data_IF_949046979267
#
_entry.id   IF_949046979267
#
_cell.length_a   1.000
_cell.length_b   1.000
_cell.length_c   1.000
_cell.angle_alpha   90.00
_cell.angle_beta   90.00
_cell.angle_gamma   90.00
#
_symmetry.space_group_name_H-M   'P 1'
#
loop_
_entity.id
_entity.type
_entity.pdbx_description
1 polymer ?
#
# COMPACT_ATOMS: atom_id res chain seq x y z
N UNK A 1 73.46 -28.96 -67.97
CA UNK A 1 72.52 -27.43 -67.68
C UNK A 1 71.94 -28.22 -66.57
N UNK A 2 72.19 -26.84 -65.54
CA UNK A 2 71.75 -27.51 -64.10
C UNK A 2 70.86 -25.24 -64.05
N UNK A 3 69.71 -25.71 -63.88
CA UNK A 3 68.55 -24.17 -63.91
C UNK A 3 69.30 -23.38 -62.12
N UNK A 4 69.46 -22.48 -62.02
CA UNK A 4 69.31 -21.89 -61.23
C UNK A 4 67.91 -21.81 -60.38
N UNK A 5 67.36 -22.17 -58.65
CA UNK A 5 66.30 -22.03 -58.35
C UNK A 5 66.23 -20.60 -57.65
N UNK A 6 65.25 -19.50 -57.88
CA UNK A 6 65.12 -18.50 -57.69
C UNK A 6 64.65 -18.57 -55.97
N UNK A 7 65.30 -17.91 -55.42
CA UNK A 7 65.07 -17.58 -53.69
C UNK A 7 63.87 -17.52 -53.97
N UNK A 8 62.79 -17.88 -53.10
CA UNK A 8 61.38 -17.54 -52.32
C UNK A 8 61.65 -16.74 -51.72
N UNK A 9 61.69 -15.09 -51.73
CA UNK A 9 61.68 -14.49 -50.70
C UNK A 9 60.68 -14.48 -50.03
N UNK A 10 61.21 -14.17 -48.55
CA UNK A 10 60.44 -14.48 -47.51
C UNK A 10 59.06 -13.47 -47.33
N UNK A 11 57.78 -14.35 -47.64
CA UNK A 11 56.60 -14.09 -47.13
C UNK A 11 56.35 -14.21 -45.51
N UNK A 12 57.40 -13.77 -44.30
CA UNK A 12 57.02 -14.28 -43.00
C UNK A 12 57.10 -13.27 -42.18
N UNK A 13 57.58 -12.20 -42.47
CA UNK A 13 57.96 -10.62 -40.97
C UNK A 13 56.79 -10.52 -40.73
N UNK A 14 55.76 -10.11 -41.65
CA UNK A 14 54.19 -9.01 -41.10
C UNK A 14 53.21 -9.35 -40.49
N UNK A 15 53.28 -11.12 -40.56
CA UNK A 15 51.72 -11.81 -39.83
C UNK A 15 51.95 -11.77 -38.29
N UNK A 16 52.95 -12.02 -37.72
CA UNK A 16 53.05 -11.90 -36.34
C UNK A 16 52.59 -11.40 -35.63
N UNK A 17 53.57 -9.65 -36.15
CA UNK A 17 53.20 -8.61 -35.86
C UNK A 17 51.35 -8.10 -35.36
N UNK A 18 50.89 -7.97 -36.98
CA UNK A 18 49.41 -8.03 -36.95
C UNK A 18 48.80 -8.19 -35.88
N UNK A 19 48.99 -9.95 -35.86
CA UNK A 19 48.42 -10.86 -35.41
C UNK A 19 48.51 -10.40 -33.86
N UNK A 20 49.48 -10.11 -33.33
CA UNK A 20 49.65 -9.53 -32.31
C UNK A 20 48.72 -8.16 -31.58
N UNK A 21 49.10 -7.38 -32.33
CA UNK A 21 48.04 -6.55 -32.22
C UNK A 21 46.32 -6.85 -32.64
N UNK A 22 45.79 -7.51 -33.09
CA UNK A 22 44.69 -8.08 -33.42
C UNK A 22 44.16 -8.59 -31.85
N UNK A 23 44.94 -9.19 -31.21
CA UNK A 23 44.97 -9.92 -30.02
C UNK A 23 44.99 -9.40 -28.98
N UNK A 24 45.81 -8.36 -29.05
CA UNK A 24 45.65 -7.20 -28.48
C UNK A 24 44.18 -6.38 -27.76
N UNK A 25 43.72 -6.06 -29.18
CA UNK A 25 42.54 -5.25 -29.17
C UNK A 25 41.55 -6.10 -28.81
N UNK A 26 41.53 -7.19 -29.68
CA UNK A 26 40.42 -8.17 -29.02
C UNK A 26 40.15 -8.52 -27.56
N UNK A 27 41.32 -8.75 -26.70
CA UNK A 27 41.55 -8.33 -25.07
C UNK A 27 41.04 -7.67 -24.56
N UNK A 28 41.30 -6.33 -24.98
CA UNK A 28 40.71 -4.74 -24.22
C UNK A 28 39.31 -4.75 -25.16
N UNK A 29 39.01 -5.23 -25.91
CA UNK A 29 37.11 -5.41 -26.06
C UNK A 29 36.43 -5.81 -25.35
N UNK A 30 37.11 -7.40 -24.75
CA UNK A 30 36.33 -8.08 -23.80
C UNK A 30 36.73 -7.85 -22.63
N UNK A 31 37.56 -6.99 -22.19
CA UNK A 31 38.09 -6.69 -20.86
C UNK A 31 36.87 -5.43 -20.32
N UNK A 32 36.87 -4.08 -21.67
CA UNK A 32 35.38 -3.51 -21.51
C UNK A 32 34.24 -3.90 -21.73
N UNK A 33 33.63 -5.02 -22.46
CA UNK A 33 32.77 -5.41 -22.16
C UNK A 33 32.45 -6.48 -20.77
N UNK A 34 33.54 -6.55 -20.58
CA UNK A 34 33.49 -7.25 -18.87
C UNK A 34 32.60 -6.12 -17.99
N UNK A 35 33.72 -4.97 -17.89
CA UNK A 35 33.70 -4.30 -16.79
C UNK A 35 32.52 -3.35 -17.17
N UNK A 36 31.86 -2.88 -18.15
CA UNK A 36 30.48 -2.47 -18.82
C UNK A 36 29.35 -3.53 -17.89
N UNK A 37 29.77 -4.84 -18.37
CA UNK A 37 28.69 -5.74 -18.14
C UNK A 37 28.23 -5.83 -16.70
N UNK A 38 29.50 -5.96 -15.33
CA UNK A 38 28.92 -5.29 -13.93
C UNK A 38 28.40 -4.27 -13.75
N UNK A 39 29.06 -3.17 -14.22
CA UNK A 39 28.36 -1.46 -14.27
C UNK A 39 26.74 -1.82 -14.65
N UNK A 40 26.01 -2.57 -15.52
CA UNK A 40 25.17 -2.65 -16.05
C UNK A 40 23.89 -3.48 -14.80
N UNK A 41 24.44 -4.50 -14.69
CA UNK A 41 23.97 -5.40 -13.76
C UNK A 41 23.71 -4.82 -12.49
N UNK A 42 25.08 -4.26 -11.55
CA UNK A 42 24.27 -3.42 -10.70
C UNK A 42 23.83 -2.26 -10.66
N UNK A 43 23.53 -2.21 -11.69
CA UNK A 43 22.81 -0.77 -12.04
C UNK A 43 21.26 -1.22 -11.82
N UNK A 44 20.88 -2.02 -12.36
CA UNK A 44 19.73 -2.82 -12.16
C UNK A 44 19.42 -3.55 -11.32
N UNK A 45 20.33 -4.25 -10.50
CA UNK A 45 19.98 -4.67 -8.81
C UNK A 45 19.93 -3.15 -8.02
N UNK A 46 20.48 -2.36 -8.62
CA UNK A 46 20.31 -0.61 -7.59
C UNK A 46 18.94 -0.57 -7.79
N UNK A 47 18.53 -0.44 -8.59
CA UNK A 47 17.13 0.10 -9.44
C UNK A 47 15.70 -0.53 -8.60
N UNK A 48 16.17 -2.01 -8.96
CA UNK A 48 15.31 -3.36 -8.43
C UNK A 48 15.01 -2.75 -6.76
N UNK A 49 15.78 -2.26 -5.99
CA UNK A 49 16.15 -1.87 -4.72
C UNK A 49 15.38 -1.16 -4.86
N UNK A 50 15.98 0.24 -5.10
CA UNK A 50 15.40 1.43 -4.43
C UNK A 50 13.59 1.54 -5.02
N UNK A 51 13.08 0.65 -6.13
CA UNK A 51 11.82 0.75 -6.54
C UNK A 51 11.24 -0.26 -5.74
N UNK A 52 11.55 -1.65 -5.11
CA UNK A 52 10.98 -2.20 -4.18
C UNK A 52 11.03 -1.64 -2.50
N UNK A 53 12.34 -0.66 -2.27
CA UNK A 53 12.35 -0.08 -0.87
C UNK A 53 11.15 0.97 -0.68
N UNK A 54 11.22 1.86 -1.90
CA UNK A 54 10.04 2.91 -2.28
C UNK A 54 8.45 2.39 -1.55
N UNK A 55 8.12 1.56 -2.54
CA UNK A 55 6.95 0.61 -2.79
C UNK A 55 6.74 0.36 -0.74
N UNK A 56 7.64 -0.36 -0.38
CA UNK A 56 7.59 -0.65 0.96
C UNK A 56 7.58 0.73 1.97
N UNK A 57 8.42 1.31 1.91
CA UNK A 57 8.59 2.14 2.74
C UNK A 57 7.20 3.48 2.75
N UNK A 58 6.59 3.78 1.41
CA UNK A 58 5.53 4.44 1.35
C UNK A 58 4.39 3.81 2.26
N UNK A 59 4.41 2.49 2.29
CA UNK A 59 3.39 1.99 3.44
C UNK A 59 3.57 2.00 4.81
N UNK A 60 4.47 2.74 5.13
CA UNK A 60 4.37 3.21 6.96
C UNK A 60 3.92 4.85 6.97
N UNK A 61 3.65 4.93 5.76
CA UNK A 61 3.62 6.92 6.18
C UNK A 61 2.25 7.21 6.17
N UNK A 62 1.94 7.21 7.58
CA UNK A 62 1.22 7.26 7.82
C UNK A 62 0.31 9.19 8.08
N UNK A 63 1.41 10.26 8.17
CA UNK A 63 1.45 11.54 8.18
C UNK A 63 1.65 11.85 9.68
N UNK A 64 2.51 10.73 10.53
CA UNK A 64 2.84 11.02 11.48
C UNK A 64 4.30 11.05 11.43
N UNK A 65 5.06 11.47 13.23
CA UNK A 65 6.42 11.43 12.82
C UNK A 65 6.87 9.75 13.12
N UNK A 66 5.70 9.02 13.89
CA UNK A 66 6.43 7.53 13.92
C UNK A 66 6.31 6.83 12.24
N UNK A 67 5.22 7.28 11.26
CA UNK A 67 5.59 6.75 10.23
C UNK A 67 6.40 6.78 9.46
N UNK A 68 7.06 8.24 9.54
CA UNK A 68 8.09 8.75 8.71
C UNK A 68 9.37 7.78 9.33
N UNK A 69 9.63 7.78 10.77
CA UNK A 69 10.92 6.72 11.33
C UNK A 69 10.59 5.30 10.94
N UNK A 70 9.14 4.76 10.76
CA UNK A 70 9.25 3.49 10.63
C UNK A 70 9.60 3.44 8.58
N UNK A 71 9.05 4.35 8.25
CA UNK A 71 9.17 4.23 6.37
C UNK A 71 11.17 4.73 6.00
N UNK A 72 11.72 5.16 6.69
CA UNK A 72 13.25 5.27 6.79
C UNK A 72 13.85 3.79 7.06
N UNK A 73 13.27 3.45 8.26
CA UNK A 73 13.84 2.17 8.67
C UNK A 73 13.49 1.39 7.47
N UNK A 74 12.13 0.87 6.70
CA UNK A 74 12.32 -0.01 5.79
C UNK A 74 13.19 0.59 4.66
N UNK A 75 12.74 1.83 4.27
CA UNK A 75 13.86 2.42 3.10
C UNK A 75 14.91 1.97 2.97
N UNK A 76 15.64 1.92 4.21
CA UNK A 76 16.99 1.71 4.61
C UNK A 76 17.74 0.22 4.90
N UNK A 77 16.64 -0.45 5.51
CA UNK A 77 16.45 -2.35 5.48
C UNK A 77 16.28 -2.67 3.83
N UNK A 78 15.52 -1.95 2.97
CA UNK A 78 14.54 -2.57 2.19
C UNK A 78 13.07 -3.72 2.88
N UNK A 79 12.57 -3.98 1.25
CA UNK A 79 11.02 -4.80 1.74
C UNK A 79 11.58 -6.45 2.53
N UNK A 80 12.49 -6.96 2.65
CA UNK A 80 12.86 -7.87 3.44
C UNK A 80 13.41 -7.86 4.88
N UNK A 81 13.79 -6.95 5.14
CA UNK A 81 14.02 -6.16 6.29
C UNK A 81 15.41 -6.50 6.50
N UNK A 82 15.89 -6.09 8.00
CA UNK A 82 17.47 -6.33 8.49
C UNK A 82 17.82 -7.94 8.24
N UNK A 83 17.25 -8.78 8.03
CA UNK A 83 17.27 -10.30 8.67
C UNK A 83 17.71 -11.01 7.00
N UNK A 84 17.20 -9.91 5.89
CA UNK A 84 17.16 -10.37 4.28
C UNK A 84 17.72 -9.17 3.85
N UNK A 85 18.94 -8.55 4.39
CA UNK A 85 19.15 -7.16 3.53
C UNK A 85 19.43 -6.85 2.20
N UNK A 86 19.06 -6.25 1.19
CA UNK A 86 19.16 -6.06 -0.01
C UNK A 86 20.40 -6.15 -0.60
N UNK A 87 21.11 -7.15 -1.30
CA UNK A 87 22.51 -6.93 -1.64
C UNK A 87 22.39 -6.76 -3.60
N UNK A 88 24.05 -6.13 -3.95
CA UNK A 88 24.22 -6.24 -5.25
C UNK A 88 25.62 -7.08 -5.43
N UNK A 89 25.76 -7.52 -6.34
CA UNK A 89 26.69 -7.99 -7.01
C UNK A 89 26.49 -9.78 -7.08
N UNK A 90 25.31 -9.69 -7.46
CA UNK A 90 24.46 -11.47 -7.22
C UNK A 90 24.10 -11.96 -5.63
N UNK A 91 23.73 -10.80 -5.17
CA UNK A 91 23.34 -10.79 -3.62
C UNK A 91 24.39 -11.34 -2.75
N UNK A 92 26.33 -10.71 -2.71
CA UNK A 92 26.85 -11.06 -2.51
C UNK A 92 27.30 -9.84 -1.29
N UNK A 93 26.91 -8.61 -1.74
CA UNK A 93 27.40 -7.38 -1.43
C UNK A 93 26.19 -6.49 -0.96
N UNK A 94 25.74 -6.34 0.93
CA UNK A 94 25.05 -5.80 0.86
C UNK A 94 25.01 -4.10 0.27
N UNK A 95 23.61 -3.19 0.06
CA UNK A 95 23.57 -1.97 -0.09
C UNK A 95 23.33 -1.10 1.04
N UNK A 96 24.72 -0.46 1.74
CA UNK A 96 24.58 0.06 3.10
C UNK A 96 24.20 1.39 2.82
N UNK A 97 24.85 2.28 1.44
CA UNK A 97 24.32 3.98 0.64
C UNK A 97 23.22 4.19 0.49
N UNK A 98 21.92 4.01 1.34
CA UNK A 98 21.05 4.32 1.21
C UNK A 98 20.37 5.78 1.79
N UNK A 99 19.56 6.59 1.56
CA UNK A 99 19.26 7.96 1.88
C UNK A 99 17.79 8.12 1.10
N UNK A 100 16.93 8.20 2.24
CA UNK A 100 15.30 8.46 2.14
C UNK A 100 15.15 10.07 2.26
N UNK A 101 14.17 10.73 1.56
CA UNK A 101 14.06 11.92 0.95
C UNK A 101 12.69 12.00 1.29
N UNK A 102 11.83 13.14 1.72
CA UNK A 102 10.11 12.98 1.88
C UNK A 102 9.57 14.63 1.29
N UNK A 103 8.69 14.36 0.74
CA UNK A 103 7.75 15.26 0.42
C UNK A 103 6.09 15.50 0.79
N UNK A 104 5.42 16.22 0.49
CA UNK A 104 4.40 16.89 0.66
C UNK A 104 3.28 16.32 -0.44
N UNK A 105 4.12 16.59 -1.61
CA UNK A 105 3.61 16.63 -2.75
C UNK A 105 4.13 16.14 -3.55
N UNK A 106 4.41 15.50 -4.76
CA UNK A 106 5.48 14.35 -5.81
C UNK A 106 6.44 15.38 -6.01
N UNK A 107 6.04 17.05 -6.63
CA UNK A 107 7.03 17.87 -7.24
C UNK A 107 7.51 18.86 -7.03
N UNK A 108 7.33 18.89 -5.29
CA UNK A 108 7.82 19.95 -4.17
C UNK A 108 9.12 19.07 -3.83
N UNK A 109 9.47 20.11 -2.83
CA UNK A 109 10.60 20.02 -2.41
C UNK A 109 10.77 18.41 -0.96
N UNK A 110 12.12 17.98 -1.32
CA UNK A 110 11.97 16.72 -0.56
C UNK A 110 13.32 17.32 0.75
N UNK A 111 12.45 17.04 1.86
CA UNK A 111 13.05 17.09 2.96
C UNK A 111 13.97 15.54 4.17
N UNK A 112 15.34 16.36 4.22
CA UNK A 112 16.02 15.19 4.38
C UNK A 112 15.37 14.30 5.72
N UNK A 113 15.98 12.96 6.03
CA UNK A 113 15.31 12.37 7.25
C UNK A 113 15.66 13.22 8.84
N UNK A 114 16.17 13.81 8.52
CA UNK A 114 16.31 14.33 9.96
C UNK A 114 15.53 15.67 10.22
N UNK A 115 15.10 16.60 9.20
CA UNK A 115 14.14 17.11 9.27
C UNK A 115 12.76 16.60 9.09
N UNK A 116 12.45 15.66 8.48
CA UNK A 116 11.11 14.52 8.65
C UNK A 116 10.88 14.17 9.70
N UNK A 117 11.90 13.50 10.42
CA UNK A 117 11.70 12.55 11.67
C UNK A 117 11.61 13.60 13.18
N UNK A 118 11.74 15.22 12.85
CA UNK A 118 11.71 15.91 13.89
C UNK A 118 9.82 16.32 14.41
N UNK A 119 9.59 16.56 15.44
CA UNK A 119 8.20 16.44 15.60
C UNK A 119 7.61 17.52 14.64
N UNK A 120 7.18 17.28 13.39
CA UNK A 120 6.98 17.97 12.32
C UNK A 120 5.31 18.13 12.41
N UNK A 121 4.57 19.45 11.67
CA UNK A 121 3.42 19.53 11.06
C UNK A 121 3.23 19.09 9.74
N UNK A 122 4.35 18.52 9.24
CA UNK A 122 3.79 18.26 7.51
C UNK A 122 3.35 16.69 7.31
N UNK A 123 2.76 16.76 6.82
CA UNK A 123 2.33 15.50 6.33
C UNK A 123 2.56 14.46 4.73
N UNK A 124 3.67 14.31 5.01
CA UNK A 124 4.65 13.74 4.46
C UNK A 124 4.14 12.07 3.50
N UNK A 125 3.97 12.48 2.16
CA UNK A 125 3.27 11.05 1.16
C UNK A 125 3.70 10.78 0.68
N UNK A 126 5.54 11.24 0.24
CA UNK A 126 5.73 10.73 -0.91
C UNK A 126 7.18 10.62 0.04
N UNK A 127 8.12 9.71 -0.52
CA UNK A 127 9.06 9.22 -0.27
C UNK A 127 9.92 8.98 -1.64
N UNK A 128 11.18 9.42 -1.38
CA UNK A 128 12.32 9.37 -2.32
C UNK A 128 13.98 8.54 -1.94
N UNK A 129 13.59 7.54 -2.17
CA UNK A 129 15.45 6.71 -2.25
C UNK A 129 15.90 6.70 -3.07
N UNK A 130 17.00 7.25 -2.42
CA UNK A 130 18.46 6.87 -3.14
C UNK A 130 19.10 5.82 -2.95
N UNK A 131 19.90 4.52 -3.68
CA UNK A 131 20.84 4.06 -3.70
C UNK A 131 22.25 4.28 -3.77
N UNK A 132 23.45 4.02 -3.67
CA UNK A 132 24.81 4.00 -3.71
C UNK A 132 25.65 2.86 -3.80
N UNK A 133 26.27 2.85 -5.02
CA UNK A 133 27.16 1.32 -4.48
C UNK A 133 28.31 1.67 -5.66
N UNK A 134 29.65 0.73 -5.06
CA UNK A 134 31.02 1.16 -6.07
C UNK A 134 31.45 -0.35 -6.78
N UNK A 135 31.61 -0.07 -8.00
CA UNK A 135 31.82 -1.20 -8.89
C UNK A 135 33.30 -1.12 -9.16
N UNK A 136 34.06 -1.83 -8.87
CA UNK A 136 35.69 -1.87 -9.22
C UNK A 136 35.52 -2.22 -10.76
N UNK A 137 36.60 -1.53 -11.38
CA UNK A 137 37.04 -1.37 -12.96
C UNK A 137 38.14 -2.16 -13.23
N UNK A 138 37.89 -3.67 -13.07
CA UNK A 138 39.04 -4.70 -13.30
C UNK A 138 40.08 -4.43 -14.20
N UNK A 139 39.33 -4.16 -15.61
CA UNK A 139 40.16 -4.39 -17.38
C UNK A 139 40.46 -2.79 -17.50
N UNK A 140 39.31 -2.26 -17.44
CA UNK A 140 40.02 -0.74 -17.90
C UNK A 140 41.02 0.62 -17.03
N UNK A 141 41.16 -0.35 -15.89
CA UNK A 141 42.29 0.24 -14.96
C UNK A 141 43.76 0.49 -15.85
N UNK A 142 43.72 -0.83 -16.68
CA UNK A 142 45.31 -0.58 -17.41
C UNK A 142 45.29 1.33 -18.27
N UNK A 143 44.59 1.58 -18.99
CA UNK A 143 44.51 3.03 -19.39
C UNK A 143 44.44 3.74 -18.39
N UNK A 144 45.88 4.76 -18.06
CA UNK A 144 46.06 5.57 -17.06
C UNK A 144 45.09 6.77 -17.77
N UNK A 145 45.01 7.15 -16.24
CA UNK A 145 43.66 8.50 -15.57
C UNK A 145 42.52 7.68 -15.45
N UNK A 146 42.30 6.15 -15.85
CA UNK A 146 41.10 5.63 -15.04
C UNK A 146 40.59 5.35 -13.91
N UNK A 147 39.64 5.55 -12.99
CA UNK A 147 39.57 5.25 -11.63
C UNK A 147 39.04 4.09 -12.10
N UNK A 148 40.09 3.12 -10.69
CA UNK A 148 39.81 1.63 -10.00
C UNK A 148 38.54 1.35 -9.67
N UNK A 149 37.56 2.31 -9.88
CA UNK A 149 36.15 2.13 -9.29
C UNK A 149 35.43 3.16 -9.79
N UNK A 150 33.91 2.69 -10.18
CA UNK A 150 32.90 3.82 -10.44
C UNK A 150 31.46 3.76 -9.78
N UNK A 151 31.73 4.67 -9.61
CA UNK A 151 29.96 4.64 -8.05
C UNK A 151 28.77 4.88 -9.18
N UNK A 152 28.07 4.02 -9.13
CA UNK A 152 26.68 4.25 -9.23
C UNK A 152 25.44 4.60 -8.52
N UNK A 153 24.40 5.58 -8.82
CA UNK A 153 23.47 5.64 -8.55
C UNK A 153 21.93 5.41 -8.73
N UNK A 154 21.32 4.92 -7.93
CA UNK A 154 19.68 4.55 -8.29
C UNK A 154 18.43 5.50 -7.69
N UNK A 155 17.72 5.35 -8.25
CA UNK A 155 16.80 6.01 -7.28
C UNK A 155 15.33 5.87 -7.57
N UNK A 156 14.56 6.11 -6.76
CA UNK A 156 13.32 6.10 -7.16
C UNK A 156 11.92 6.89 -5.74
N UNK A 157 11.00 7.70 -6.39
CA UNK A 157 10.41 7.94 -5.54
C UNK A 157 8.92 7.37 -5.50
N UNK A 158 8.21 6.55 -4.66
CA UNK A 158 6.79 6.16 -4.61
C UNK A 158 6.07 7.33 -3.27
N UNK A 159 4.61 7.42 -3.48
CA UNK A 159 3.99 8.17 -2.58
C UNK A 159 2.39 8.23 -2.71
N UNK A 160 1.25 8.50 -2.01
CA UNK A 160 0.08 8.03 -1.53
C UNK A 160 -0.38 9.28 -2.80
N UNK A 161 -1.03 8.98 -3.75
CA UNK A 161 -1.54 9.82 -4.86
C UNK A 161 -3.44 9.98 -4.71
N UNK A 162 -3.69 10.92 -4.98
CA UNK A 162 -5.03 11.25 -4.34
C UNK A 162 -5.80 11.07 -5.94
N UNK A 163 -7.20 10.23 -5.56
CA UNK A 163 -7.83 10.15 -6.56
C UNK A 163 -9.39 10.07 -6.11
N UNK A 164 -10.23 11.35 -7.15
CA UNK A 164 -11.81 11.71 -6.80
C UNK A 164 -12.49 9.99 -6.51
N UNK A 165 -12.16 9.11 -7.10
CA UNK A 165 -12.79 7.68 -6.98
C UNK A 165 -12.41 6.54 -7.30
N UNK A 166 -13.19 5.74 -6.38
CA UNK A 166 -11.79 4.13 -6.86
C UNK A 166 -12.85 3.68 -7.95
N UNK A 167 -11.85 3.00 -8.68
CA UNK A 167 -12.28 2.38 -9.44
C UNK A 167 -11.89 1.34 -10.29
N UNK A 168 -10.56 0.32 -9.61
CA UNK A 168 -9.96 -0.81 -9.31
C UNK A 168 -10.00 -1.74 -8.09
N UNK A 169 -11.18 -1.69 -7.89
CA UNK A 169 -11.51 -2.84 -6.21
C UNK A 169 -10.39 -1.92 -5.31
N UNK A 170 -10.36 -2.93 -4.03
CA UNK A 170 -10.21 -2.37 -2.80
C UNK A 170 -10.95 -2.03 -1.67
N UNK A 171 -12.23 -1.59 -2.40
CA UNK A 171 -13.22 -1.25 -1.34
C UNK A 171 -14.05 -2.51 -0.54
N UNK A 172 -14.09 -2.59 0.58
CA UNK A 172 -15.47 -3.33 1.16
C UNK A 172 -16.58 -2.76 1.58
N UNK A 173 -17.62 -3.75 1.42
CA UNK A 173 -18.96 -3.46 1.08
C UNK A 173 -19.71 -3.25 2.42
N UNK A 174 -18.96 -1.96 2.98
CA UNK A 174 -19.65 -2.00 4.06
C UNK A 174 -19.75 -0.51 4.17
N UNK A 175 -20.64 0.13 4.82
CA UNK A 175 -20.86 1.90 4.49
C UNK A 175 -20.73 1.82 5.95
N UNK A 176 -19.81 2.34 6.89
CA UNK A 176 -20.10 3.28 8.11
C UNK A 176 -20.88 4.63 7.75
N UNK A 177 -21.65 5.03 8.51
CA UNK A 177 -22.25 6.55 8.68
C UNK A 177 -21.45 7.49 9.60
N UNK A 178 -21.32 8.63 8.48
CA UNK A 178 -20.38 9.62 9.11
C UNK A 178 -21.35 10.52 10.56
N UNK A 179 -20.33 10.38 11.59
CA UNK A 179 -20.54 11.02 12.80
C UNK A 179 -21.42 12.75 12.70
N UNK A 180 -20.08 13.37 12.18
CA UNK A 180 -20.06 14.67 11.34
C UNK A 180 -19.82 14.69 9.58
N UNK A 181 -20.89 15.60 9.16
CA UNK A 181 -20.58 15.48 7.88
C UNK A 181 -19.71 16.51 7.27
N UNK A 182 -19.63 17.63 8.79
CA UNK A 182 -18.82 18.95 7.85
C UNK A 182 -17.17 18.74 8.64
N UNK A 183 -17.01 17.44 9.48
CA UNK A 183 -15.58 17.02 9.17
C UNK A 183 -15.14 16.70 8.12
N UNK A 184 -14.32 16.75 6.91
CA UNK A 184 -14.16 16.37 5.89
C UNK A 184 -12.77 15.62 6.23
N UNK A 185 -11.85 15.51 7.35
CA UNK A 185 -10.55 14.66 7.45
C UNK A 185 -11.14 13.17 8.11
N UNK A 186 -11.81 13.35 9.07
CA UNK A 186 -12.46 12.13 9.93
C UNK A 186 -13.75 11.77 10.05
N UNK A 187 -15.07 12.70 9.72
CA UNK A 187 -16.02 12.07 9.57
C UNK A 187 -16.67 12.45 11.14
N UNK A 188 -15.90 12.68 12.05
CA UNK A 188 -16.27 12.50 13.29
C UNK A 188 -15.76 11.58 13.87
N UNK A 189 -14.94 10.75 13.27
CA UNK A 189 -14.28 9.35 14.06
C UNK A 189 -12.86 10.06 14.24
N UNK A 190 -12.41 9.24 15.24
CA UNK A 190 -11.26 8.77 15.92
C UNK A 190 -10.35 7.59 16.12
N UNK A 191 -9.42 8.24 15.74
CA UNK A 191 -8.05 7.25 15.25
C UNK A 191 -8.02 6.41 16.36
N UNK A 192 -7.91 5.27 16.50
CA UNK A 192 -8.03 4.01 17.28
C UNK A 192 -9.19 3.73 18.09
N UNK A 193 -10.27 3.97 18.02
CA UNK A 193 -11.34 3.51 18.11
C UNK A 193 -12.49 2.76 16.96
N UNK A 194 -12.91 1.99 17.95
CA UNK A 194 -13.65 0.83 16.78
C UNK A 194 -15.35 1.54 17.03
N UNK A 195 -15.57 1.48 15.50
CA UNK A 195 -16.85 2.10 15.06
C UNK A 195 -17.62 0.97 14.52
N UNK A 196 -18.67 0.98 14.18
CA UNK A 196 -19.98 -0.15 13.56
C UNK A 196 -19.80 -0.50 11.93
N UNK A 197 -19.09 -1.15 11.54
CA UNK A 197 -19.58 -1.40 9.95
C UNK A 197 -20.48 -1.88 9.45
N UNK A 198 -21.21 -2.68 10.48
CA UNK A 198 -22.52 -3.04 10.82
C UNK A 198 -23.12 -3.47 11.88
N UNK A 199 -24.40 -2.99 11.96
CA UNK A 199 -25.26 -2.86 13.21
C UNK A 199 -25.93 -3.98 13.68
N UNK A 200 -26.04 -4.74 14.58
CA UNK A 200 -26.89 -5.79 15.32
C UNK A 200 -28.45 -5.85 14.63
N UNK A 201 -29.14 -7.39 14.77
CA UNK A 201 -30.74 -6.74 15.18
C UNK A 201 -31.04 -5.95 16.54
N UNK A 202 -31.34 -5.02 16.34
CA UNK A 202 -31.88 -4.50 17.34
C UNK A 202 -33.12 -5.26 18.96
N UNK A 203 -32.48 -6.27 18.98
CA UNK A 203 -33.23 -7.45 19.59
C UNK A 203 -32.09 -7.84 20.83
N UNK A 204 -31.14 -7.52 21.36
CA UNK A 204 -29.81 -8.36 21.93
C UNK A 204 -29.70 -7.75 23.17
N UNK A 205 -30.56 -6.79 23.90
CA UNK A 205 -29.94 -6.11 25.37
C UNK A 205 -31.15 -6.49 26.38
N UNK A 206 -30.87 -7.79 27.14
CA UNK A 206 -31.59 -8.12 28.66
C UNK A 206 -30.51 -6.91 29.78
N UNK A 207 -30.49 -5.77 29.76
CA UNK A 207 -29.61 -4.91 30.65
C UNK A 207 -30.33 -3.74 30.42
N UNK A 208 -30.49 -2.95 31.56
CA UNK A 208 -31.05 -1.40 31.81
C UNK A 208 -30.07 -0.15 30.83
N UNK A 209 -31.26 0.09 30.14
CA UNK A 209 -30.97 1.41 29.72
C UNK A 209 -30.30 2.17 28.54
N UNK A 210 -30.73 2.11 27.26
CA UNK A 210 -30.55 2.68 26.13
C UNK A 210 -31.75 2.91 25.54
N UNK A 211 -33.21 3.34 25.37
CA UNK A 211 -33.93 4.13 24.07
C UNK A 211 -34.35 3.02 23.83
N UNK A 212 -35.46 2.28 24.03
CA UNK A 212 -36.94 2.13 23.27
C UNK A 212 -37.51 3.19 23.14
N UNK A 213 -37.57 3.48 21.88
CA UNK A 213 -38.15 4.81 21.18
C UNK A 213 -39.83 4.45 21.77
N UNK A 214 -40.28 5.28 22.17
CA UNK A 214 -41.77 5.31 22.69
C UNK A 214 -42.46 4.88 21.44
N UNK A 215 -43.57 4.25 20.67
CA UNK A 215 -44.59 4.24 19.54
C UNK A 215 -43.93 3.91 18.70
N UNK A 216 -44.32 3.05 17.40
CA UNK A 216 -44.38 2.49 16.46
C UNK A 216 -42.92 1.95 16.19
N UNK A 217 -42.49 0.25 15.87
CA UNK A 217 -41.81 -0.45 15.86
C UNK A 217 -40.55 -0.14 15.35
N UNK A 218 -39.47 0.49 15.62
CA UNK A 218 -37.67 0.85 15.54
C UNK A 218 -37.43 1.31 16.98
N UNK A 219 -36.44 0.37 17.38
CA UNK A 219 -35.45 0.64 18.16
C UNK A 219 -34.74 1.38 17.96
N UNK A 220 -33.37 2.28 18.31
CA UNK A 220 -32.50 2.93 17.93
C UNK A 220 -31.38 1.66 18.40
N UNK A 221 -31.25 1.26 17.60
CA UNK A 221 -29.60 0.56 17.34
C UNK A 221 -29.29 0.36 18.49
N UNK A 222 -28.15 -0.78 18.29
CA UNK A 222 -27.35 -1.89 19.56
C UNK A 222 -26.51 -1.84 18.85
N UNK A 223 -25.55 -1.21 19.41
CA UNK A 223 -23.99 -1.60 18.98
C UNK A 223 -22.96 -2.03 20.14
N UNK A 224 -22.49 -2.43 20.23
CA UNK A 224 -21.50 -2.88 21.26
C UNK A 224 -19.73 -1.76 20.86
N UNK A 225 -20.22 -1.64 19.75
CA UNK A 225 -18.71 -0.13 19.17
C UNK A 225 -18.39 0.73 19.83
N UNK A 226 -16.99 0.86 20.57
CA UNK A 226 -17.12 1.76 21.53
C UNK A 226 -17.73 3.62 21.15
N UNK A 227 -17.18 3.81 19.61
CA UNK A 227 -16.85 5.02 18.73
C UNK A 227 -18.77 5.51 18.82
N UNK A 228 -19.55 4.41 18.87
CA UNK A 228 -21.40 4.84 18.40
C UNK A 228 -21.68 4.63 19.84
N UNK A 229 -21.34 5.01 20.85
CA UNK A 229 -22.18 4.17 21.96
C UNK A 229 -22.85 5.51 22.29
N UNK A 230 -22.73 6.10 21.85
CA UNK A 230 -23.26 8.13 22.28
C UNK A 230 -23.60 9.16 21.07
N UNK A 231 -23.67 8.46 19.77
CA UNK A 231 -24.06 8.91 18.40
C UNK A 231 -25.30 8.50 18.33
N UNK A 232 -26.45 9.30 18.26
CA UNK A 232 -27.72 9.56 17.68
C UNK A 232 -27.57 9.56 16.31
N UNK A 233 -27.71 7.98 15.51
CA UNK A 233 -27.95 7.61 14.43
C UNK A 233 -29.63 8.21 13.65
N UNK A 234 -29.69 8.57 12.83
CA UNK A 234 -31.29 9.33 12.41
C UNK A 234 -31.33 7.69 12.33
N UNK A 235 -30.77 6.56 11.84
CA UNK A 235 -31.82 5.89 10.69
C UNK A 235 -31.65 4.67 11.36
N UNK A 236 -32.71 3.35 11.09
CA UNK A 236 -32.69 2.09 11.43
C UNK A 236 -31.61 1.43 11.11
N UNK A 237 -31.20 0.38 12.02
CA UNK A 237 -30.38 -1.00 11.87
C UNK A 237 -30.60 -1.45 10.51
N UNK A 238 -31.48 -1.72 10.17
CA UNK A 238 -31.42 -2.11 8.82
C UNK A 238 -30.97 -1.60 7.50
N UNK A 239 -30.91 -0.20 7.56
CA UNK A 239 -30.00 0.59 6.66
C UNK A 239 -28.33 0.09 6.61
N UNK A 240 -27.56 -0.45 7.86
CA UNK A 240 -26.32 0.05 8.53
C UNK A 240 -25.95 -1.22 8.15
N UNK A 241 -25.86 -1.81 7.27
CA UNK A 241 -25.36 -3.04 6.62
C UNK A 241 -23.97 -3.47 6.07
N UNK A 242 -24.42 -3.53 4.39
CA UNK A 242 -23.68 -3.94 3.22
C UNK A 242 -24.09 -3.00 2.27
N UNK A 243 -23.48 -2.22 1.27
CA UNK A 243 -23.47 -1.70 0.15
C UNK A 243 -23.23 -2.46 -1.44
N UNK A 244 -23.81 -1.97 -2.32
CA UNK A 244 -23.45 -2.35 -3.50
C UNK A 244 -22.30 -1.36 -4.19
N UNK A 245 -21.55 -2.48 -4.26
CA UNK A 245 -19.77 -1.89 -4.66
C UNK A 245 -20.00 -2.42 -6.12
N UNK A 246 -20.97 -2.82 -6.72
CA UNK A 246 -21.34 -3.56 -8.32
C UNK A 246 -21.23 -4.75 -8.29
N UNK A 247 -20.75 -5.93 -6.80
CA UNK A 247 -20.98 -6.99 -6.74
C UNK A 247 -22.19 -7.31 -6.71
N UNK A 248 -23.82 -7.08 -6.38
CA UNK A 248 -24.71 -7.30 -6.34
C UNK A 248 -25.03 -8.09 -4.94
N UNK A 249 -26.47 -8.17 -5.10
CA UNK A 249 -27.31 -8.37 -3.36
C UNK A 249 -27.03 -10.34 -2.92
N UNK A 250 -26.03 -10.95 -3.79
CA UNK A 250 -26.11 -12.22 -3.63
C UNK A 250 -25.11 -12.32 -2.01
N UNK A 251 -25.39 -13.43 -1.18
CA UNK A 251 -24.98 -14.18 -0.17
C UNK A 251 -23.56 -14.23 -0.56
N UNK A 252 -23.46 -14.71 -1.90
CA UNK A 252 -21.84 -15.89 -2.36
C UNK A 252 -21.57 -13.96 -2.83
N UNK A 253 -21.79 -13.27 -3.50
CA UNK A 253 -21.33 -12.51 -3.56
C UNK A 253 -20.50 -11.19 -2.57
N UNK A 254 -21.16 -10.90 -1.67
CA UNK A 254 -20.85 -10.41 -0.44
C UNK A 254 -19.44 -11.30 0.06
N UNK A 255 -19.44 -12.13 0.11
CA UNK A 255 -18.40 -13.34 0.27
C UNK A 255 -17.37 -13.06 0.13
N UNK A 256 -17.37 -13.12 -1.39
CA UNK A 256 -16.06 -12.80 -2.45
C UNK A 256 -15.81 -11.65 -2.00
N UNK A 257 -16.50 -10.70 -2.13
CA UNK A 257 -15.66 -9.22 -1.76
C UNK A 257 -15.18 -9.08 -0.48
N UNK A 258 -15.59 -9.39 0.27
CA UNK A 258 -14.88 -9.39 1.84
C UNK A 258 -13.29 -10.05 1.81
N UNK A 259 -13.57 -11.46 1.17
CA UNK A 259 -12.21 -12.16 1.30
C UNK A 259 -11.61 -11.82 0.16
N UNK A 260 -11.74 -11.39 -0.91
CA UNK A 260 -10.84 -11.38 -2.08
C UNK A 260 -10.73 -9.57 -2.63
N UNK A 261 -11.72 -9.09 -1.79
CA UNK A 261 -11.90 -7.32 -2.69
C UNK A 261 -12.52 -7.09 -4.44
N UNK A 262 -12.08 -7.00 -4.73
CA UNK A 262 -12.25 -6.50 -6.22
C UNK A 262 -13.15 -5.88 -6.89
N UNK A 263 -13.92 -5.07 -5.96
CA UNK A 263 -15.04 -3.66 -6.30
C UNK A 263 -14.32 -2.40 -5.92
N UNK A 264 -15.50 -1.71 -6.23
CA UNK A 264 -15.78 -1.47 -7.75
C UNK A 264 -14.58 -2.29 -8.91
N UNK A 265 -15.33 -2.58 -9.95
CA UNK A 265 -13.96 -2.48 -11.48
C UNK A 265 -15.01 -2.18 -12.39
N UNK A 266 -13.93 -2.10 -13.73
CA UNK A 266 -14.49 -1.97 -15.17
C UNK A 266 -16.04 -2.59 -15.49
N UNK A 267 -15.99 -3.65 -14.91
CA UNK A 267 -17.41 -4.69 -15.78
C UNK A 267 -18.54 -4.69 -14.34
N UNK A 268 -18.65 -4.01 -13.56
CA UNK A 268 -19.55 -3.78 -12.31
C UNK A 268 -20.35 -2.63 -12.47
N UNK A 269 -21.53 -2.35 -11.90
CA UNK A 269 -22.11 -1.18 -12.16
C UNK A 269 -22.72 -1.12 -10.60
N UNK A 270 -21.91 0.25 -9.74
CA UNK A 270 -21.06 0.60 -10.22
C UNK A 270 -19.88 0.19 -10.43
N UNK A 271 -19.25 1.41 -11.95
CA UNK A 271 -17.60 0.78 -12.12
C UNK A 271 -17.10 1.35 -11.11
N UNK A 272 -17.36 2.69 -10.76
CA UNK A 272 -16.37 2.96 -9.89
C UNK A 272 -17.09 4.43 -8.96
N UNK A 273 -16.56 4.08 -7.58
CA UNK A 273 -17.45 4.81 -6.30
C UNK A 273 -16.66 6.06 -5.94
N UNK A 274 -17.26 7.16 -6.04
CA UNK A 274 -16.95 8.62 -5.51
C UNK A 274 -18.19 9.56 -4.12
N UNK A 275 -17.52 10.22 -3.90
CA UNK A 275 -18.28 11.31 -2.67
C UNK A 275 -19.12 11.58 -4.14
N UNK A 276 -20.53 11.73 -3.82
CA UNK A 276 -21.70 12.19 -4.23
C UNK A 276 -22.45 11.01 -4.94
N UNK A 277 -22.21 9.83 -5.01
CA UNK A 277 -22.89 8.37 -5.80
C UNK A 277 -23.75 7.65 -4.97
N UNK A 278 -24.74 7.72 -4.76
CA UNK A 278 -25.62 6.74 -4.34
C UNK A 278 -25.59 5.32 -4.15
N UNK A 279 -24.69 4.72 -3.28
CA UNK A 279 -24.99 3.44 -2.94
C UNK A 279 -26.07 2.25 -2.58
N UNK A 280 -26.42 1.71 -3.47
CA UNK A 280 -27.91 0.63 -2.59
C UNK A 280 -27.54 -0.37 -1.81
N UNK A 281 -28.38 -0.16 -0.96
CA UNK A 281 -28.04 -0.73 0.34
C UNK A 281 -28.61 -2.78 0.37
N UNK A 282 -27.75 -3.35 0.79
CA UNK A 282 -28.28 -5.08 0.65
C UNK A 282 -28.28 -5.24 1.72
N UNK A 283 -29.81 -5.77 1.42
CA UNK A 283 -30.53 -6.28 2.54
C UNK A 283 -30.39 -7.10 3.44
N UNK A 284 -30.61 -7.12 4.77
CA UNK A 284 -30.26 -8.45 5.59
C UNK A 284 -29.32 -8.78 6.28
N UNK A 285 -29.42 -9.78 7.20
CA UNK A 285 -28.17 -10.01 8.44
C UNK A 285 -27.50 -10.77 7.94
N UNK A 286 -27.74 -11.63 6.58
CA UNK A 286 -26.25 -12.36 6.15
C UNK A 286 -25.98 -13.81 7.26
N UNK A 287 -26.57 -13.75 8.06
CA UNK A 287 -25.82 -15.37 8.74
C UNK A 287 -24.58 -15.00 9.71
N UNK A 288 -24.10 -16.27 9.48
CA UNK A 288 -22.65 -16.73 9.77
C UNK A 288 -22.17 -16.58 8.98
N UNK A 289 -22.33 -16.34 7.44
CA UNK A 289 -21.83 -16.30 6.16
C UNK A 289 -20.57 -15.02 6.17
N UNK A 290 -20.76 -14.12 6.73
CA UNK A 290 -20.29 -12.46 6.69
C UNK A 290 -19.10 -12.78 7.98
N UNK A 291 -19.36 -13.19 9.06
CA UNK A 291 -18.35 -13.42 10.04
C UNK A 291 -17.45 -14.15 9.87
N UNK A 292 -18.01 -15.65 9.29
CA UNK A 292 -16.68 -16.48 8.63
C UNK A 292 -15.69 -16.07 7.40
N UNK A 293 -16.35 -15.02 6.68
CA UNK A 293 -15.60 -14.40 5.68
C UNK A 293 -14.78 -13.26 6.13
N UNK A 294 -14.83 -12.42 6.93
CA UNK A 294 -14.48 -11.84 7.48
C UNK A 294 -13.11 -12.54 8.99
N UNK A 295 -13.50 -13.42 8.90
CA UNK A 295 -12.46 -14.76 9.99
C UNK A 295 -11.57 -15.23 8.95
N UNK A 296 -12.24 -15.33 7.73
CA UNK A 296 -10.99 -15.98 6.44
C UNK A 296 -10.19 -14.62 5.56
N UNK A 297 -10.77 -13.92 5.82
CA UNK A 297 -9.90 -12.77 5.31
C UNK A 297 -8.72 -12.27 6.92
N UNK A 298 -9.23 -12.30 7.92
CA UNK A 298 -8.18 -11.95 8.88
C UNK A 298 -7.15 -13.52 8.97
N UNK A 299 -7.12 -14.27 9.02
CA UNK A 299 -6.63 -15.79 8.62
C UNK A 299 -5.59 -15.40 7.48
N UNK A 300 -5.75 -14.37 6.25
CA UNK A 300 -4.80 -14.41 5.70
C UNK A 300 -4.00 -13.13 5.71
N UNK A 301 -4.13 -12.36 6.70
CA UNK A 301 -3.04 -11.48 7.14
C UNK A 301 -2.01 -12.57 7.88
N UNK A 302 -0.74 -12.15 7.57
CA UNK A 302 0.28 -12.26 8.11
C UNK A 302 0.78 -12.58 9.82
N UNK A 303 -0.04 -11.15 10.10
CA UNK A 303 -0.11 -11.14 11.94
C UNK A 303 -1.57 -11.12 11.76
N UNK A 304 -2.40 -12.50 12.36
CA UNK A 304 -3.56 -13.35 12.72
C UNK A 304 -3.35 -12.84 14.45
N UNK A 305 -2.20 -12.12 15.36
CA UNK A 305 -2.39 -11.75 16.67
C UNK A 305 -2.60 -10.28 17.24
N UNK A 306 -2.40 -9.34 16.93
CA UNK A 306 -2.56 -7.94 16.87
C UNK A 306 -3.64 -7.69 17.13
N UNK A 307 -4.03 -6.95 18.06
CA UNK A 307 -5.40 -6.92 18.44
C UNK A 307 -5.94 -4.98 18.19
N UNK A 308 -4.75 -4.52 18.31
CA UNK A 308 -4.76 -2.93 17.66
C UNK A 308 -3.80 -2.59 16.74
N UNK A 309 -4.34 -1.44 16.29
CA UNK A 309 -3.53 -1.36 14.85
C UNK A 309 -2.12 -0.69 15.40
N UNK A 310 -2.29 0.00 16.49
CA UNK A 310 -0.70 0.54 17.07
C UNK A 310 -0.11 -1.19 17.42
N UNK A 311 -0.30 -2.11 17.68
CA UNK A 311 0.85 -3.20 17.66
C UNK A 311 1.12 -3.88 16.17
N UNK A 312 -0.19 -3.99 15.64
CA UNK A 312 0.17 -4.48 13.85
C UNK A 312 1.41 -3.60 13.20
N UNK A 313 1.12 -2.14 13.51
CA UNK A 313 2.25 -1.53 13.01
C UNK A 313 3.70 -1.63 14.08
N UNK A 314 3.56 -1.28 15.17
CA UNK A 314 4.83 -1.64 15.70
C UNK A 314 5.19 -3.36 15.42
N UNK A 315 4.55 -4.45 15.09
CA UNK A 315 4.88 -5.49 14.91
C UNK A 315 5.42 -5.97 13.67
N UNK A 316 5.16 -5.06 12.53
CA UNK A 316 5.62 -4.80 11.18
C UNK A 316 5.79 -6.51 10.65
N UNK A 317 5.00 -7.13 11.25
CA UNK A 317 4.46 -8.68 10.11
C UNK A 317 3.26 -8.93 9.64
N UNK A 318 2.41 -7.92 9.70
CA UNK A 318 1.20 -7.89 8.77
C UNK A 318 1.48 -7.95 7.12
N UNK A 319 0.38 -7.94 6.49
CA UNK A 319 0.53 -7.89 5.21
C UNK A 319 -0.75 -6.77 4.37
N UNK A 320 -1.22 -6.19 5.52
CA UNK A 320 -1.73 -5.33 5.13
C UNK A 320 -3.57 -5.77 5.53
N UNK A 321 -3.64 -7.46 4.66
CA UNK A 321 -5.52 -7.81 5.17
C UNK A 321 -6.43 -7.48 6.02
N UNK A 322 -5.79 -7.19 7.22
CA UNK A 322 -6.73 -6.35 8.11
C UNK A 322 -7.18 -5.15 7.70
N UNK A 323 -6.11 -4.45 7.08
CA UNK A 323 -6.75 -3.46 6.82
C UNK A 323 -7.65 -3.30 5.35
N UNK A 324 -9.04 -2.43 6.24
CA UNK A 324 -9.62 -2.47 5.52
C UNK A 324 -10.19 -1.18 4.42
N UNK A 325 -10.50 -0.19 3.41
CA UNK A 325 -11.21 0.78 2.59
C UNK A 325 -12.43 0.74 2.43
N UNK A 326 -13.39 1.86 3.31
CA UNK A 326 -15.12 1.78 2.86
C UNK A 326 -15.17 2.43 2.56
N UNK A 327 -16.72 3.03 1.61
CA UNK A 327 -17.01 4.17 1.87
C UNK A 327 -17.40 4.53 2.44
N UNK A 328 -17.47 5.98 3.07
CA UNK A 328 -18.32 6.58 4.57
C UNK A 328 -19.86 7.55 3.74
N UNK A 329 -21.05 6.81 4.54
CA UNK A 329 -22.20 6.89 4.15
C UNK A 329 -23.01 8.40 4.85
N UNK A 330 -23.69 9.38 4.42
CA UNK A 330 -24.07 10.43 4.96
C UNK A 330 -25.39 10.02 5.19
N UNK A 331 -25.27 10.21 6.56
CA UNK A 331 -26.29 9.24 7.66
C UNK A 331 -28.01 10.01 7.03
N UNK A 332 -28.47 11.31 6.79
CA UNK A 332 -29.27 11.89 6.36
C UNK A 332 -30.03 11.64 5.01
N UNK A 333 -29.26 11.30 3.99
CA UNK A 333 -29.54 10.66 3.01
C UNK A 333 -29.77 9.31 2.30
N UNK A 334 -30.26 8.24 3.76
CA UNK A 334 -30.61 7.47 3.92
C UNK A 334 -31.94 7.10 2.83
N UNK A 335 -32.09 6.27 2.30
CA UNK A 335 -33.63 6.03 1.58
C UNK A 335 -34.24 4.53 1.74
N UNK A 336 -35.70 4.11 1.99
CA UNK A 336 -35.97 2.84 2.40
C UNK A 336 -35.78 1.98 3.36
N UNK A 337 -35.51 0.71 3.59
CA UNK A 337 -35.62 -0.38 4.63
C UNK A 337 -34.20 -1.23 4.37
N UNK A 338 -33.40 -1.22 4.21
CA UNK A 338 -31.96 -2.00 3.97
C UNK A 338 -32.07 -2.19 2.50
N UNK A 339 -32.49 -1.80 1.78
CA UNK A 339 -32.61 -2.13 0.16
C UNK A 339 -32.78 -0.68 -0.48
N UNK A 340 -32.62 0.63 0.27
CA UNK A 340 -32.82 2.16 -0.70
C UNK A 340 -31.15 2.41 -0.18
N UNK A 341 -30.72 3.44 -0.74
CA UNK A 341 -29.61 3.93 -0.51
C UNK A 341 -28.96 5.10 -0.15
N UNK A 342 -28.10 5.49 0.23
CA UNK A 342 -27.39 6.71 0.94
C UNK A 342 -25.96 7.49 0.07
N UNK A 343 -25.81 8.47 0.01
CA UNK A 343 -25.18 9.16 -0.72
C UNK A 343 -23.52 9.05 0.29
N UNK A 344 -22.49 8.53 -0.96
CA UNK A 344 -20.92 8.60 -0.42
C UNK A 344 -20.32 10.02 0.10
N UNK A 345 -20.16 10.14 0.90
CA UNK A 345 -19.09 11.76 1.47
C UNK A 345 -17.74 11.42 1.30
N UNK A 346 -17.53 9.91 1.45
CA UNK A 346 -15.86 9.94 1.74
C UNK A 346 -15.57 8.22 2.09
N UNK A 347 -14.37 8.18 2.29
CA UNK A 347 -13.73 7.17 2.23
C UNK A 347 -12.22 6.64 3.76
N UNK A 348 -12.87 5.87 4.71
CA UNK A 348 -11.95 5.78 5.39
C UNK A 348 -11.57 4.20 5.33
N UNK A 349 -10.55 4.18 6.30
CA UNK A 349 -9.47 3.06 6.58
C UNK A 349 -9.92 2.68 7.89
N UNK A 350 -10.38 0.99 7.97
CA UNK A 350 -10.42 0.50 9.19
C UNK A 350 -9.38 -0.73 9.55
N UNK A 351 -8.86 -0.86 10.62
CA UNK A 351 -8.58 -2.41 11.32
C UNK A 351 -9.24 -3.32 11.40
N UNK A 352 -9.44 -4.11 11.07
CA UNK A 352 -10.52 -5.44 11.83
C UNK A 352 -9.56 -6.63 12.56
N UNK A 353 -10.85 -6.84 13.63
CA UNK A 353 -9.89 -7.38 14.55
C UNK A 353 -9.72 -8.70 13.79
N UNK A 354 -8.63 -9.65 14.86
CA UNK A 354 -7.88 -10.67 14.39
C UNK A 354 -8.51 -12.22 14.25
N UNK A 355 -9.97 -11.83 14.87
CA UNK A 355 -10.74 -12.92 15.04
C UNK A 355 -12.93 -12.64 14.98
N UNK A 356 -13.12 -13.24 14.22
CA UNK A 356 -14.40 -13.28 13.95
C UNK A 356 -15.39 -13.89 14.35
N UNK A 357 -16.31 -14.08 15.18
CA UNK A 357 -17.37 -15.46 15.33
C UNK A 357 -19.03 -14.64 15.80
N UNK A 358 -19.96 -15.28 14.91
CA UNK A 358 -21.01 -15.40 15.18
C UNK A 358 -22.04 -15.78 14.12
N UNK A 359 -23.51 -15.69 14.69
CA UNK A 359 -24.69 -15.96 13.53
C UNK A 359 -25.24 -14.43 13.15
N UNK A 360 -24.79 -13.57 14.02
CA UNK A 360 -25.62 -12.10 13.82
C UNK A 360 -25.17 -11.04 14.97
N UNK A 361 -25.51 -9.55 14.83
CA UNK A 361 -25.08 -9.24 16.20
C UNK A 361 -24.08 -7.55 14.82
N UNK A 362 -23.39 -6.96 16.01
CA UNK A 362 -22.67 -5.57 15.27
C UNK A 362 -21.70 -6.48 14.82
N UNK A 363 -20.57 -5.87 13.88
CA UNK A 363 -19.60 -6.08 13.48
C UNK A 363 -18.81 -4.66 13.77
N UNK A 364 -17.70 -4.65 14.29
CA UNK A 364 -16.88 -3.60 14.50
C UNK A 364 -15.16 -3.34 14.01
N UNK A 365 -15.25 -2.36 13.60
CA UNK A 365 -13.16 -2.27 13.43
C UNK A 365 -12.74 -0.82 13.60
N UNK A 366 -11.62 -1.11 14.14
CA UNK A 366 -11.16 -0.12 14.79
C UNK A 366 -10.96 1.04 13.42
N UNK A 367 -11.23 2.83 13.60
CA UNK A 367 -10.77 3.52 12.70
C UNK A 367 -9.81 4.09 12.85
N UNK A 368 -8.67 3.97 11.55
CA UNK A 368 -7.32 4.29 11.17
C UNK A 368 -7.29 5.60 10.88
N UNK A 369 -7.71 6.42 9.46
CA UNK A 369 -7.74 7.71 9.22
C UNK A 369 -8.64 7.06 7.69
N UNK A 370 -8.21 8.36 7.18
CA UNK A 370 -9.17 8.48 5.62
C UNK A 370 -8.05 7.51 4.42
N UNK A 371 -9.26 7.11 3.29
CA UNK A 371 -9.15 5.89 2.93
C UNK A 371 -8.03 6.18 1.80
N UNK A 372 -7.45 5.08 2.21
CA UNK A 372 -5.81 4.54 1.14
C UNK A 372 -5.97 3.09 0.93
N UNK A 373 -6.52 2.75 -0.43
CA UNK A 373 -6.99 1.40 -0.89
C UNK A 373 -5.86 0.08 -0.57
N UNK A 374 -4.73 0.59 -1.15
CA UNK A 374 -3.72 -0.21 -1.07
C UNK A 374 -2.68 0.47 0.01
N UNK A 375 -2.78 1.07 0.87
CA UNK A 375 -2.39 1.46 2.15
C UNK A 375 -2.30 0.98 2.92
N UNK A 376 -1.25 0.86 4.24
CA UNK A 376 -1.43 -0.28 5.14
C UNK A 376 -1.68 1.13 6.57
N UNK A 377 -1.76 2.37 5.77
CA UNK A 377 -1.24 3.23 6.80
C UNK A 377 -2.10 4.77 5.86
N UNK A 378 -2.62 5.44 6.33
CA UNK A 378 -3.55 6.53 6.13
C UNK A 378 -2.61 8.07 6.11
N UNK A 379 -1.28 8.55 5.53
CA UNK A 379 -1.11 9.35 4.94
C UNK A 379 -1.62 10.76 4.63
N UNK A 380 -3.14 10.61 4.57
CA UNK A 380 -4.38 11.29 3.44
C UNK A 380 -4.64 12.21 4.30
N UNK A 381 -5.02 13.47 4.47
CA UNK A 381 -5.52 14.88 5.08
C UNK A 381 -6.90 14.94 4.88
N UNK A 382 -7.36 14.46 3.45
CA UNK A 382 -8.72 14.81 2.62
C UNK A 382 -9.49 13.50 2.77
N UNK A 383 -10.39 13.38 3.60
CA UNK A 383 -11.74 11.79 3.43
C UNK A 383 -12.28 11.76 2.66
N UNK A 384 -12.78 12.89 1.60
CA UNK A 384 -13.43 12.80 0.73
C UNK A 384 -12.69 12.38 -0.64
N UNK A 385 -11.36 12.23 -0.21
CA UNK A 385 -10.93 11.54 -1.14
C UNK A 385 -10.49 9.91 -0.90
N UNK A 386 -10.14 9.39 -2.18
CA UNK A 386 -9.40 8.43 -1.92
C UNK A 386 -7.84 8.04 -2.30
N UNK A 387 -6.71 7.48 -1.64
CA UNK A 387 -5.69 7.34 -2.24
C UNK A 387 -5.10 6.06 -2.80
N UNK A 388 -4.13 6.39 -3.38
CA UNK A 388 -3.25 4.81 -3.87
C UNK A 388 -1.41 5.00 -3.72
N UNK A 389 -0.94 4.11 -2.98
CA UNK A 389 0.34 4.13 -2.93
C UNK A 389 0.88 3.96 -4.75
N UNK A 390 1.37 4.37 -5.26
CA UNK A 390 2.06 4.39 -6.68
C UNK A 390 3.90 4.92 -6.35
N UNK A 391 3.97 4.07 -7.34
CA UNK A 391 5.70 4.46 -7.73
C UNK A 391 5.53 5.15 -8.79
N UNK A 392 6.55 6.07 -8.81
CA UNK A 392 7.00 7.35 -10.20
C UNK A 392 8.57 6.88 -10.05
N UNK A 393 8.33 6.46 -11.59
CA UNK A 393 9.47 6.25 -12.43
C UNK A 393 9.61 7.21 -13.32
#
# INVERSE_FOLDING_TARGET
MRYPSAPRRNQRGFSLPLLGVCLTIMIAMLGLAFDLGRVFITKNELQTFTDASALAAVYQLDGTQAGVQGANTTATAGPLGTTKPNAYNFDTTTISNVTATYATVFTGSYDSYTTASAASSNHYRFINITATASVPISFLQVIPGVASSYTLTASATAGSQETSSASYGGLEPFMPDAHDTSDTTNWGFTSGVKYTLKWGDGSSGNGNGKGKGNGNGGGNAQTDCAGDQNWNDPNPTSQHGFVDLGQGNGNSSLRGVIVYGGYPNANSTPSSVSPGLYLGGVPGNRGTSIFSSLAERAAQDTDDTSTTYADYVAGGKGNGRRVITVPIGDPNTWTGNGNGSAEVVGFANFFLDPTYSGTSGSICATYIGPGNLNGMSTGATDATKVYYNVLFK
#
